data_IF_768332010152
#
_entry.id   IF_768332010152
#
_cell.length_a   1.000
_cell.length_b   1.000
_cell.length_c   1.000
_cell.angle_alpha   90.00
_cell.angle_beta   90.00
_cell.angle_gamma   90.00
#
_symmetry.space_group_name_H-M   'P 1'
#
loop_
_entity.id
_entity.type
_entity.pdbx_description
1 polymer ?
#
# COMPACT_ATOMS: atom_id res chain seq x y z
N UNK A 1 -0.93 13.04 -9.83
CA UNK A 1 1.05 12.61 -9.77
C UNK A 1 0.96 11.59 -8.41
N UNK A 2 2.14 11.33 -8.61
CA UNK A 2 2.49 9.43 -8.01
C UNK A 2 3.23 10.06 -6.78
N UNK A 3 3.05 9.78 -5.52
CA UNK A 3 3.50 10.72 -4.55
C UNK A 3 5.04 9.16 -4.68
N UNK A 4 6.24 10.54 -4.31
CA UNK A 4 7.58 9.88 -4.40
C UNK A 4 8.09 8.95 -2.64
N UNK A 5 8.43 7.97 -2.93
CA UNK A 5 9.38 7.72 -1.40
C UNK A 5 10.76 6.91 -2.10
N UNK A 6 11.34 7.43 -1.85
CA UNK A 6 13.30 6.76 -1.93
C UNK A 6 13.72 6.09 -1.18
N UNK A 7 14.64 5.23 -2.02
CA UNK A 7 15.72 4.32 -1.09
C UNK A 7 15.87 5.05 0.40
N UNK A 8 16.39 6.24 -0.03
CA UNK A 8 16.85 7.11 1.16
C UNK A 8 16.05 7.51 2.53
N UNK A 9 14.30 7.44 1.85
CA UNK A 9 13.61 7.72 3.06
C UNK A 9 13.22 6.58 3.73
N UNK A 10 13.69 5.03 2.83
CA UNK A 10 13.32 3.58 3.53
C UNK A 10 14.30 3.55 4.52
N UNK A 11 15.50 4.11 4.33
CA UNK A 11 16.57 3.93 5.20
C UNK A 11 16.99 4.57 6.38
N UNK A 12 16.14 5.84 6.40
CA UNK A 12 16.30 7.01 6.92
C UNK A 12 15.41 6.38 8.08
N UNK A 13 14.11 5.97 7.96
CA UNK A 13 12.94 5.71 8.22
C UNK A 13 13.30 4.70 9.38
N UNK A 14 13.67 3.51 8.79
CA UNK A 14 14.18 2.17 9.32
C UNK A 14 15.63 2.39 10.50
N UNK A 15 16.59 3.52 10.27
CA UNK A 15 17.27 3.34 10.74
C UNK A 15 18.87 2.74 10.42
N UNK A 16 18.63 2.48 9.22
CA UNK A 16 19.21 1.69 8.30
C UNK A 16 20.52 2.34 7.48
N UNK A 17 21.75 2.66 7.90
CA UNK A 17 22.75 3.15 7.19
C UNK A 17 23.73 2.49 5.75
N UNK A 18 23.87 1.07 6.05
CA UNK A 18 23.96 0.32 4.73
C UNK A 18 23.68 0.66 3.54
N UNK A 19 24.42 0.48 2.14
CA UNK A 19 24.23 0.61 0.99
C UNK A 19 23.94 -1.14 1.00
N UNK A 20 23.73 -1.70 1.54
CA UNK A 20 23.52 -3.43 0.87
C UNK A 20 21.84 -3.67 0.86
N UNK A 21 21.67 -3.26 1.08
CA UNK A 21 19.43 -3.39 1.14
C UNK A 21 19.08 -2.28 -0.19
N UNK A 22 19.71 -1.43 -0.65
CA UNK A 22 19.32 -0.26 -1.35
C UNK A 22 18.73 -1.09 -2.79
N UNK A 23 18.71 -2.66 -3.34
CA UNK A 23 18.11 -2.89 -4.19
C UNK A 23 16.43 -3.53 -3.93
N UNK A 24 16.83 -4.64 -2.57
CA UNK A 24 15.63 -5.16 -1.93
C UNK A 24 15.25 -3.78 -1.88
N UNK A 25 15.05 -2.62 -1.41
CA UNK A 25 14.25 -1.54 -0.33
C UNK A 25 13.58 -0.92 -1.66
N UNK A 26 14.73 -0.81 -3.16
CA UNK A 26 14.39 -0.10 -4.30
C UNK A 26 12.80 -1.58 -4.85
N UNK A 27 13.38 -2.79 -5.13
CA UNK A 27 12.47 -3.31 -5.59
C UNK A 27 11.06 -3.49 -4.66
N UNK A 28 10.52 -3.27 -3.21
CA UNK A 28 9.37 -3.05 -2.19
C UNK A 28 8.77 -1.84 -2.52
N UNK A 29 9.64 -1.09 -2.61
CA UNK A 29 9.57 0.01 -2.76
C UNK A 29 8.44 0.22 -4.62
N UNK A 30 8.71 -0.34 -5.16
CA UNK A 30 7.85 -0.41 -6.56
C UNK A 30 6.60 -1.43 -6.64
N UNK A 31 6.80 -2.65 -5.59
CA UNK A 31 6.16 -3.21 -5.38
C UNK A 31 4.19 -2.98 -4.63
N UNK A 32 4.92 -1.95 -3.33
CA UNK A 32 4.22 -1.62 -2.40
C UNK A 32 3.55 -0.35 -2.58
N UNK A 33 4.10 0.49 -3.39
CA UNK A 33 3.94 1.68 -3.15
C UNK A 33 2.68 1.79 -4.19
N UNK A 34 2.46 1.22 -5.92
CA UNK A 34 1.05 1.50 -6.56
C UNK A 34 0.22 0.80 -5.69
N UNK A 35 0.27 -0.27 -5.31
CA UNK A 35 -0.59 -0.97 -3.89
C UNK A 35 -1.25 0.19 -3.11
N UNK A 36 -0.68 1.11 -2.32
CA UNK A 36 -0.50 1.64 -1.35
C UNK A 36 -1.76 2.89 -2.10
N UNK A 37 -1.40 3.69 -2.93
CA UNK A 37 -1.68 4.38 -4.10
C UNK A 37 -3.24 4.56 -4.34
N UNK A 38 -3.22 2.70 -4.80
CA UNK A 38 -4.67 2.62 -5.37
C UNK A 38 -5.19 2.29 -4.58
N UNK A 39 -5.28 2.18 -3.11
CA UNK A 39 -6.06 1.56 -1.86
C UNK A 39 -6.84 3.47 -1.19
N UNK A 40 -6.00 4.10 -1.89
CA UNK A 40 -6.20 5.76 -1.41
C UNK A 40 -7.54 6.70 -2.77
N UNK A 41 -8.48 7.15 -1.62
CA UNK A 41 -9.52 8.02 -2.79
C UNK A 41 -8.61 8.59 -3.82
N UNK A 42 -8.79 8.59 -4.72
CA UNK A 42 -8.20 9.67 -6.23
C UNK A 42 -8.20 11.00 -5.79
N UNK A 43 -9.48 11.26 -4.78
CA UNK A 43 -9.54 12.92 -4.49
C UNK A 43 -8.36 13.36 -3.81
N UNK A 44 -7.64 12.93 -2.88
CA UNK A 44 -6.77 13.36 -1.76
C UNK A 44 -5.51 12.90 -2.60
N UNK A 45 -5.06 12.18 -3.87
CA UNK A 45 -4.32 11.67 -4.32
C UNK A 45 -3.56 13.04 -5.13
N UNK A 46 -5.12 13.65 -6.18
CA UNK A 46 -5.15 14.56 -6.65
C UNK A 46 -4.92 15.73 -6.27
N UNK A 47 -5.24 16.46 -4.96
CA UNK A 47 -5.26 17.40 -4.18
C UNK A 47 -3.58 17.55 -4.00
N UNK A 48 -2.61 18.21 -4.91
CA UNK A 48 -1.58 18.58 -4.83
C UNK A 48 -1.57 20.08 -4.57
N UNK A 49 -2.64 20.82 -3.97
CA UNK A 49 -2.13 22.45 -3.35
C UNK A 49 -2.29 22.14 -2.25
N UNK A 50 -2.72 20.50 -1.45
CA UNK A 50 -2.55 20.83 -0.12
C UNK A 50 -1.49 19.89 0.42
N UNK A 51 -0.28 20.81 0.44
CA UNK A 51 0.92 19.95 0.99
C UNK A 51 1.25 19.04 2.22
N UNK A 52 0.17 20.11 3.60
CA UNK A 52 -0.11 19.12 4.69
C UNK A 52 -0.06 17.87 4.25
N UNK A 53 -1.23 17.66 3.42
CA UNK A 53 -2.12 16.53 2.73
C UNK A 53 -1.51 15.84 2.35
N UNK A 54 -0.34 15.81 1.66
CA UNK A 54 0.68 15.23 0.78
C UNK A 54 2.04 14.41 1.69
N UNK A 55 1.77 15.68 2.70
CA UNK A 55 2.82 15.30 3.53
C UNK A 55 2.69 13.99 4.28
N UNK A 56 1.45 14.15 4.07
CA UNK A 56 0.25 12.77 5.43
C UNK A 56 0.13 11.62 5.02
N UNK A 57 0.03 12.08 3.55
CA UNK A 57 -0.08 10.80 3.05
C UNK A 57 1.39 9.93 2.55
N UNK A 58 2.11 10.86 2.47
CA UNK A 58 3.55 10.37 1.85
C UNK A 58 4.18 9.86 3.27
N UNK A 59 4.04 10.36 4.41
CA UNK A 59 4.45 9.84 5.49
C UNK A 59 3.85 8.22 5.72
N UNK A 60 2.44 8.27 5.88
CA UNK A 60 1.55 7.29 5.69
C UNK A 60 2.45 5.88 4.91
N UNK A 61 2.23 5.97 3.95
CA UNK A 61 3.08 5.14 2.66
C UNK A 61 4.52 4.54 3.61
N UNK A 62 5.14 6.08 3.87
CA UNK A 62 6.83 5.27 3.81
C UNK A 62 6.74 4.38 5.51
N UNK A 63 5.86 5.02 6.69
CA UNK A 63 5.97 4.27 7.42
C UNK A 63 5.62 2.51 7.39
N UNK A 64 4.47 2.55 6.22
CA UNK A 64 4.11 1.22 6.31
C UNK A 64 5.03 0.18 5.23
N UNK A 65 5.72 0.97 3.97
CA UNK A 65 7.02 0.65 3.75
C UNK A 65 8.53 0.19 4.45
N UNK A 66 8.93 0.98 5.48
CA UNK A 66 9.79 0.98 6.24
C UNK A 66 9.01 -0.46 7.01
N UNK A 67 7.94 -0.48 7.29
CA UNK A 67 7.75 -1.46 8.64
C UNK A 67 7.70 -2.61 7.74
N UNK A 68 7.37 -3.21 6.59
CA UNK A 68 7.50 -4.03 6.08
C UNK A 68 9.01 -4.76 5.68
N UNK A 69 10.15 -3.82 5.14
CA UNK A 69 11.21 -3.90 5.46
C UNK A 69 11.74 -4.30 6.33
N UNK A 70 11.70 -3.82 7.41
CA UNK A 70 11.97 -4.01 8.88
C UNK A 70 11.63 -5.52 8.93
N UNK A 71 10.23 -6.09 9.16
CA UNK A 71 9.75 -7.42 8.87
C UNK A 71 10.10 -8.33 8.05
N UNK A 72 10.96 -7.75 7.10
CA UNK A 72 11.70 -8.95 5.70
C UNK A 72 12.89 -9.02 6.48
N UNK A 73 13.47 -8.18 6.80
CA UNK A 73 14.93 -8.36 7.66
C UNK A 73 14.83 -9.10 9.13
N UNK A 74 13.75 -9.30 10.16
CA UNK A 74 13.71 -9.99 11.34
C UNK A 74 13.16 -11.57 10.37
N UNK A 75 12.72 -12.11 9.17
CA UNK A 75 12.76 -12.95 8.61
C UNK A 75 14.16 -13.47 8.45
N UNK A 76 15.27 -12.68 7.96
CA UNK A 76 16.31 -13.30 8.05
C UNK A 76 17.06 -14.46 9.14
N UNK A 77 17.65 -15.76 8.43
CA UNK A 77 17.96 -16.26 9.72
C UNK A 77 19.26 -15.71 10.38
N UNK A 78 19.14 -15.68 11.76
CA UNK A 78 20.26 -15.11 12.79
C UNK A 78 19.25 -14.21 13.47
N UNK A 79 18.99 -13.62 12.83
CA UNK A 79 17.96 -12.00 12.86
C UNK A 79 16.89 -11.64 14.54
N UNK A 80 16.75 -13.43 14.39
CA UNK A 80 15.48 -13.47 15.18
C UNK A 80 15.72 -14.24 16.36
N UNK A 81 17.10 -14.68 16.86
CA UNK A 81 17.82 -15.77 17.76
C UNK A 81 17.38 -14.91 18.81
N UNK A 82 17.02 -14.99 20.17
CA UNK A 82 17.02 -14.84 21.45
C UNK A 82 17.54 -15.57 22.10
N UNK A 83 18.33 -15.77 23.31
CA UNK A 83 19.00 -16.38 24.49
C UNK A 83 18.69 -15.06 25.70
N UNK A 84 18.46 -16.16 26.77
CA UNK A 84 18.48 -16.01 28.04
C UNK A 84 19.12 -16.34 28.83
N UNK A 85 20.33 -16.17 29.66
CA UNK A 85 20.94 -17.18 30.49
C UNK A 85 21.13 -16.17 31.87
N UNK A 86 20.52 -16.70 33.14
CA UNK A 86 21.01 -16.22 34.55
C UNK A 86 19.71 -15.09 34.66
N UNK A 87 18.83 -14.75 33.88
CA UNK A 87 18.01 -13.64 33.89
C UNK A 87 18.40 -12.40 32.61
N UNK A 88 19.91 -12.47 32.07
CA UNK A 88 19.68 -11.64 31.04
C UNK A 88 19.40 -12.03 29.89
N UNK A 89 18.16 -11.35 29.32
CA UNK A 89 17.93 -11.76 27.78
C UNK A 89 18.85 -10.82 26.74
N UNK A 90 19.18 -11.60 26.03
CA UNK A 90 19.84 -10.67 24.56
C UNK A 90 18.92 -11.18 23.62
N UNK A 91 18.65 -10.23 22.72
CA UNK A 91 18.08 -10.46 21.20
C UNK A 91 16.05 -10.43 21.28
N UNK A 92 15.46 -10.08 22.37
CA UNK A 92 14.51 -9.29 22.16
C UNK A 92 14.24 -8.35 21.27
N UNK A 93 13.56 -9.14 19.97
CA UNK A 93 13.45 -8.03 18.77
C UNK A 93 12.22 -7.09 18.76
N UNK A 94 12.92 -5.83 18.90
CA UNK A 94 12.19 -4.53 19.09
C UNK A 94 10.51 -4.89 17.74
N UNK A 95 9.53 -4.34 17.91
CA UNK A 95 8.77 -4.69 17.21
C UNK A 95 8.12 -3.27 16.16
N UNK A 96 9.39 -2.48 16.43
CA UNK A 96 9.27 -1.49 15.64
C UNK A 96 8.57 -1.66 14.19
N UNK A 97 9.07 -2.72 13.35
CA UNK A 97 8.39 -2.71 12.21
C UNK A 97 6.91 -3.31 11.95
N UNK A 98 6.11 -3.93 13.06
CA UNK A 98 4.83 -4.05 12.56
C UNK A 98 4.11 -2.25 13.46
N UNK A 99 4.59 -2.19 14.75
CA UNK A 99 4.34 -0.57 14.98
C UNK A 99 4.54 0.42 13.79
N UNK A 100 5.59 0.80 12.98
CA UNK A 100 5.10 1.36 12.30
C UNK A 100 3.83 1.21 10.64
N UNK A 101 3.91 -0.24 10.67
CA UNK A 101 2.65 -0.72 9.55
C UNK A 101 1.80 -0.25 10.33
N UNK A 102 1.24 -0.30 11.67
CA UNK A 102 0.23 -0.06 12.36
C UNK A 102 -0.28 1.90 11.91
N UNK A 103 0.84 2.62 12.21
CA UNK A 103 1.29 3.75 12.68
C UNK A 103 0.71 4.53 11.57
N UNK A 104 1.23 4.24 10.07
CA UNK A 104 1.38 4.46 8.74
C UNK A 104 -0.26 4.03 8.28
N UNK A 105 -0.62 2.98 8.63
CA UNK A 105 -2.37 2.29 8.41
C UNK A 105 -3.00 3.17 8.79
N UNK A 106 -3.06 3.57 10.45
CA UNK A 106 -4.16 4.24 11.54
C UNK A 106 -4.05 5.90 10.61
N UNK A 107 -2.71 6.23 10.06
CA UNK A 107 -2.67 7.79 9.31
C UNK A 107 -3.42 8.02 7.87
N UNK A 108 -3.25 6.45 7.00
CA UNK A 108 -3.93 6.41 5.63
C UNK A 108 -5.43 5.99 5.53
N UNK A 109 -6.06 5.56 7.25
CA UNK A 109 -7.12 4.91 7.45
C UNK A 109 -8.50 6.02 7.10
N UNK A 110 -7.94 7.48 7.01
CA UNK A 110 -9.50 8.65 6.44
C UNK A 110 -9.67 8.48 5.16
N UNK A 111 -8.52 7.99 4.13
CA UNK A 111 -8.29 8.53 3.14
C UNK A 111 -8.73 7.49 1.82
N UNK A 112 -9.25 6.11 2.67
CA UNK A 112 -9.16 4.82 2.27
C UNK A 112 -10.61 4.74 1.29
N UNK A 113 -10.46 4.25 -0.05
CA UNK A 113 -11.75 4.17 -0.97
C UNK A 113 -12.84 3.66 0.18
N UNK A 114 -12.77 2.87 0.29
CA UNK A 114 -13.64 2.11 1.50
C UNK A 114 -14.42 2.29 2.52
N UNK A 115 -13.83 3.49 2.94
CA UNK A 115 -14.57 4.30 3.58
C UNK A 115 -15.32 5.54 3.50
N UNK A 116 -15.24 6.01 2.21
CA UNK A 116 -16.53 6.81 2.09
C UNK A 116 -17.46 6.66 1.77
N UNK A 117 -18.70 6.99 2.28
CA UNK A 117 -20.07 6.48 1.91
C UNK A 117 -19.94 6.46 0.22
N UNK A 118 -20.12 5.21 -0.33
CA UNK A 118 -20.87 5.05 -1.40
C UNK A 118 -21.73 6.33 -2.21
N UNK A 119 -21.20 7.24 -2.55
CA UNK A 119 -21.68 8.55 -3.56
C UNK A 119 -21.91 7.86 -5.13
N UNK A 120 -23.23 7.63 -4.78
CA UNK A 120 -23.55 6.60 -5.94
C UNK A 120 -22.84 6.70 -6.99
N UNK A 121 -22.47 5.41 -7.54
CA UNK A 121 -22.25 5.01 -8.87
C UNK A 121 -22.98 6.30 -10.28
N UNK A 122 -22.43 7.19 -10.75
CA UNK A 122 -23.17 7.69 -11.78
C UNK A 122 -23.50 6.43 -13.25
N UNK A 123 -24.81 5.56 -13.30
CA UNK A 123 -25.23 4.59 -13.87
C UNK A 123 -24.56 5.47 -14.71
N UNK A 124 -23.79 5.08 -15.21
CA UNK A 124 -23.24 4.23 -16.66
C UNK A 124 -24.66 3.74 -17.59
N UNK A 125 -25.74 4.35 -17.94
CA UNK A 125 -26.43 3.86 -19.19
C UNK A 125 -25.99 3.80 -20.12
N UNK A 126 -25.48 2.32 -20.28
CA UNK A 126 -24.78 2.05 -21.96
C UNK A 126 -26.29 2.24 -22.35
N UNK A 127 -25.74 2.87 -23.23
CA UNK A 127 -27.14 3.61 -24.68
C UNK A 127 -26.74 2.62 -25.56
N UNK A 128 -27.02 1.12 -25.33
CA UNK A 128 -27.04 0.25 -26.68
C UNK A 128 -28.58 0.23 -26.64
N UNK A 129 -29.52 0.98 -27.35
CA UNK A 129 -30.14 0.76 -27.98
C UNK A 129 -30.32 -0.03 -28.93
N UNK A 130 -31.19 -1.07 -29.65
CA UNK A 130 -31.53 -2.07 -30.75
C UNK A 130 -30.05 -3.14 -31.11
N UNK A 131 -31.14 -4.48 -30.58
CA UNK A 131 -31.50 -5.30 -32.02
C UNK A 131 -31.49 -6.05 -31.03
N UNK A 132 -33.03 -6.44 -31.03
CA UNK A 132 -33.88 -7.79 -30.60
C UNK A 132 -32.99 -8.90 -31.71
N UNK A 133 -32.70 -9.88 -31.67
CA UNK A 133 -32.62 -11.11 -32.47
C UNK A 133 -33.36 -11.98 -31.55
N UNK A 134 -34.85 -11.59 -32.91
CA UNK A 134 -36.04 -12.88 -32.58
C UNK A 134 -35.13 -13.32 -33.37
N UNK A 135 -34.97 -14.75 -32.82
CA UNK A 135 -34.81 -16.61 -33.49
C UNK A 135 -36.66 -16.64 -34.36
N UNK A 136 -37.04 -16.73 -35.29
CA UNK A 136 -38.30 -17.39 -35.35
C UNK A 136 -37.56 -18.75 -35.93
N UNK A 137 -38.23 -20.07 -35.69
CA UNK A 137 -38.53 -21.07 -36.15
C UNK A 137 -39.47 -20.94 -36.82
N UNK A 138 -39.53 -21.94 -38.33
CA UNK A 138 -40.68 -22.28 -38.97
C UNK A 138 -40.75 -21.06 -40.17
N UNK A 139 -40.68 -21.89 -41.64
CA UNK A 139 -41.19 -22.85 -42.31
C UNK A 139 -40.38 -23.14 -43.78
N UNK A 140 -40.47 -24.15 -44.10
CA UNK A 140 -40.16 -24.84 -45.23
C UNK A 140 -40.88 -24.33 -46.53
N UNK A 141 -40.41 -24.27 -47.66
CA UNK A 141 -40.47 -24.76 -49.04
C UNK A 141 -39.24 -24.09 -50.01
N UNK A 142 -38.80 -25.18 -50.95
CA UNK A 142 -38.95 -26.22 -51.99
C UNK A 142 -37.80 -27.55 -51.73
#
# INVERSE_FOLDING_TARGET
MAITITVADVKRKAMVSTSDYDSAISALISEMLPALEYSIDETFLLDTSDANLQALLRLGMLEIIAGEFLEQLRREPGASEAFSVAGLSIGELSQKGTDLIQQGAARLEPFLKNRLPMMSENVAASNKSDAAMVFSLDEEVW
#
